data_IF_691643508030
#
_entry.id   IF_691643508030
#
_cell.length_a   1.000
_cell.length_b   1.000
_cell.length_c   1.000
_cell.angle_alpha   90.00
_cell.angle_beta   90.00
_cell.angle_gamma   90.00
#
_symmetry.space_group_name_H-M   'P 1'
#
loop_
_entity.id
_entity.type
_entity.pdbx_description
1 polymer ?
#
# COMPACT_ATOMS: atom_id res chain seq x y z
N UNK A 1 17.83 -6.92 -9.88
CA UNK A 1 18.45 -5.38 -9.15
C UNK A 1 16.95 -4.56 -8.83
N UNK A 2 15.99 -4.76 -9.21
CA UNK A 2 14.53 -3.96 -9.01
C UNK A 2 13.76 -4.46 -7.73
N UNK A 3 14.05 -6.18 -7.75
CA UNK A 3 13.05 -6.63 -6.65
C UNK A 3 14.37 -6.10 -5.60
N UNK A 4 15.53 -6.39 -5.10
CA UNK A 4 16.29 -6.22 -4.62
C UNK A 4 15.86 -4.87 -3.84
N UNK A 5 15.74 -3.62 -4.38
CA UNK A 5 16.08 -2.05 -4.40
C UNK A 5 14.36 -2.16 -3.67
N UNK A 6 13.26 -2.50 -4.21
CA UNK A 6 12.02 -2.97 -3.58
C UNK A 6 12.30 -3.67 -2.02
N UNK A 7 12.70 -4.87 -1.54
CA UNK A 7 12.85 -4.91 -0.57
C UNK A 7 13.65 -4.49 0.47
N UNK A 8 14.43 -3.95 -0.12
CA UNK A 8 15.14 -3.10 0.95
C UNK A 8 14.73 -1.78 1.46
N UNK A 9 13.86 -1.37 0.23
CA UNK A 9 12.63 0.03 0.47
C UNK A 9 11.86 -0.34 1.68
N UNK A 10 10.79 -1.63 1.50
CA UNK A 10 10.21 -2.28 2.15
C UNK A 10 10.52 -2.33 3.60
N UNK A 11 12.08 -3.07 4.04
CA UNK A 11 12.82 -2.95 5.27
C UNK A 11 13.08 -1.86 5.97
N UNK A 12 13.04 -0.53 5.41
CA UNK A 12 13.10 0.80 5.69
C UNK A 12 12.41 1.08 6.33
N UNK A 13 10.84 0.60 5.51
CA UNK A 13 9.81 1.65 6.23
C UNK A 13 8.73 0.57 6.48
N UNK A 14 9.08 -0.80 6.89
CA UNK A 14 8.01 -1.96 7.43
C UNK A 14 7.02 -1.41 8.63
N UNK A 15 8.07 -0.58 9.30
CA UNK A 15 7.34 -0.49 11.17
C UNK A 15 6.40 0.68 11.31
N UNK A 16 6.37 1.72 10.03
CA UNK A 16 5.79 2.58 9.98
C UNK A 16 5.57 3.34 8.28
N UNK A 17 5.18 2.15 7.07
CA UNK A 17 4.99 3.05 5.66
C UNK A 17 4.35 4.25 6.00
N UNK A 18 3.11 4.40 6.74
CA UNK A 18 2.90 6.09 6.73
C UNK A 18 3.80 7.28 6.71
N UNK A 19 3.91 7.54 8.26
CA UNK A 19 5.68 8.06 8.18
C UNK A 19 6.63 7.72 6.85
N UNK A 20 7.13 6.91 7.16
CA UNK A 20 8.01 6.53 5.58
C UNK A 20 7.52 7.66 4.67
N UNK A 21 6.30 7.52 3.98
CA UNK A 21 6.10 8.11 2.79
C UNK A 21 6.24 9.64 3.30
N UNK A 22 5.69 9.87 4.16
CA UNK A 22 5.57 11.33 4.88
C UNK A 22 6.87 11.75 4.68
N UNK A 23 7.77 11.46 5.50
CA UNK A 23 9.31 11.67 5.64
C UNK A 23 10.30 11.80 4.64
N UNK A 24 9.82 11.45 3.61
CA UNK A 24 10.25 10.60 2.06
C UNK A 24 9.28 11.75 0.45
N UNK A 25 8.36 12.47 1.46
CA UNK A 25 7.89 13.22 0.58
C UNK A 25 7.31 12.92 -0.98
N UNK A 26 6.50 11.54 -0.61
CA UNK A 26 5.40 10.69 -1.25
C UNK A 26 4.57 11.75 -1.71
N UNK A 27 4.55 11.93 -3.54
CA UNK A 27 3.57 12.51 -3.98
C UNK A 27 2.20 12.51 -4.23
N UNK A 28 1.88 10.82 -3.71
CA UNK A 28 0.94 10.24 -3.70
C UNK A 28 0.06 10.34 -1.85
N UNK A 29 1.24 10.60 -0.99
CA UNK A 29 0.85 11.01 0.24
C UNK A 29 0.37 12.33 0.36
N UNK A 30 0.86 13.40 -0.19
CA UNK A 30 0.28 14.77 -0.50
C UNK A 30 -1.26 14.91 -0.82
N UNK A 31 -0.98 14.13 -2.10
CA UNK A 31 -2.70 14.05 -3.03
C UNK A 31 -3.93 13.70 -1.99
N UNK A 32 -3.82 12.38 -1.63
CA UNK A 32 -4.68 11.67 -0.47
C UNK A 32 -4.79 12.69 0.68
N UNK A 33 -4.05 13.17 1.48
CA UNK A 33 -4.22 13.83 2.66
C UNK A 33 -4.36 15.39 2.13
N UNK A 34 -4.46 15.84 1.05
CA UNK A 34 -5.27 17.60 0.44
C UNK A 34 -6.42 16.75 0.22
N UNK A 35 -6.85 15.25 0.61
CA UNK A 35 -8.68 15.18 0.24
C UNK A 35 -8.44 14.94 1.35
N UNK A 36 -8.42 14.87 3.02
CA UNK A 36 -8.69 14.27 4.04
C UNK A 36 -8.35 12.96 3.97
N UNK A 37 -7.85 12.03 3.47
CA UNK A 37 -7.89 10.53 3.40
C UNK A 37 -6.91 9.93 3.98
N UNK A 38 -6.52 10.57 5.02
CA UNK A 38 -5.58 9.83 5.75
C UNK A 38 -5.84 8.71 6.63
N UNK A 39 -6.83 8.50 6.72
CA UNK A 39 -7.59 7.34 7.51
C UNK A 39 -7.69 6.04 6.36
N UNK A 40 -8.02 6.19 5.29
CA UNK A 40 -7.86 5.58 4.31
C UNK A 40 -6.18 5.05 3.61
N UNK A 41 -5.54 5.94 3.36
CA UNK A 41 -3.87 5.44 3.61
C UNK A 41 -3.67 4.54 5.19
N UNK A 42 -4.00 4.46 6.07
CA UNK A 42 -3.29 4.00 6.99
C UNK A 42 -4.26 2.68 7.06
N UNK A 43 -5.63 2.61 6.95
CA UNK A 43 -6.21 1.12 6.26
C UNK A 43 -5.65 0.45 5.34
N UNK A 44 -5.70 1.07 4.06
CA UNK A 44 -4.73 0.48 3.23
C UNK A 44 -3.38 -0.09 3.63
N UNK A 45 -3.08 0.62 4.59
CA UNK A 45 -1.36 0.18 4.53
C UNK A 45 -1.42 -1.31 5.89
N UNK A 46 -2.41 -1.69 6.66
CA UNK A 46 -2.11 -2.49 7.51
C UNK A 46 -2.61 -4.11 6.61
N UNK A 47 -1.28 -4.56 7.21
CA UNK A 47 -1.05 -5.76 6.28
C UNK A 47 -2.24 -6.87 7.10
N UNK A 48 -2.48 -8.04 5.93
CA UNK A 48 -3.45 -8.98 6.43
C UNK A 48 -4.73 -8.86 6.95
N UNK A 49 -5.17 -7.58 6.18
CA UNK A 49 -6.55 -6.84 6.56
C UNK A 49 -8.05 -7.97 6.02
N UNK A 50 -7.14 -8.74 4.77
CA UNK A 50 -7.91 -8.88 4.21
C UNK A 50 -7.85 -10.17 3.61
N UNK A 51 -8.47 -11.63 3.76
CA UNK A 51 -8.23 -12.55 3.87
C UNK A 51 -8.77 -13.47 2.70
N UNK A 52 -8.71 -12.96 1.36
CA UNK A 52 -9.53 -12.85 0.00
C UNK A 52 -7.91 -12.57 -1.03
N UNK A 53 -7.69 -13.74 -1.87
CA UNK A 53 -6.60 -13.12 -3.19
C UNK A 53 -8.21 -13.24 -4.46
N UNK A 54 -8.40 -12.19 -4.49
CA UNK A 54 -8.98 -11.56 -5.48
C UNK A 54 -8.24 -11.80 -7.36
N UNK A 55 -8.76 -12.77 -8.15
CA UNK A 55 -8.58 -13.50 -9.05
C UNK A 55 -8.83 -12.83 -10.50
N UNK A 56 -8.28 -12.35 -11.40
CA UNK A 56 -8.75 -11.59 -12.58
C UNK A 56 -9.05 -12.08 -13.94
N UNK A 57 -10.78 -12.87 -14.48
CA UNK A 57 -11.00 -13.52 -15.18
C UNK A 57 -12.26 -13.20 -15.57
N UNK A 58 -12.36 -13.19 -17.22
CA UNK A 58 -13.36 -12.68 -18.31
C UNK A 58 -13.61 -11.18 -17.95
N UNK A 59 -12.84 -9.94 -17.45
CA UNK A 59 -13.34 -8.99 -17.34
C UNK A 59 -13.66 -8.41 -15.44
N UNK A 60 -13.28 -9.49 -14.86
CA UNK A 60 -14.11 -8.91 -13.55
C UNK A 60 -13.10 -9.60 -12.52
N UNK A 61 -13.06 -9.63 -11.60
CA UNK A 61 -12.59 -10.11 -10.37
C UNK A 61 -13.07 -10.72 -9.33
N UNK A 62 -12.88 -11.90 -9.32
CA UNK A 62 -13.69 -13.04 -8.69
C UNK A 62 -12.84 -13.86 -7.80
N UNK A 63 -13.67 -14.50 -6.91
CA UNK A 63 -12.44 -15.79 -5.98
C UNK A 63 -12.54 -16.75 -6.56
N UNK A 64 -11.67 -17.49 -6.56
CA UNK A 64 -11.25 -18.75 -6.67
C UNK A 64 -11.67 -19.16 -5.33
N UNK A 65 -12.14 -20.75 -5.50
CA UNK A 65 -12.68 -21.96 -4.60
C UNK A 65 -11.09 -22.74 -4.61
#
# INVERSE_FOLDING_TARGET
DTSHIAENLYNLSKDDMYEFMKKNDASHYHRLTNFGLEKDIRHCLTPDLANILPEYADGKLVIQK
#
